data_IF_629970928968
#
_entry.id   IF_629970928968
#
_cell.length_a   1.000
_cell.length_b   1.000
_cell.length_c   1.000
_cell.angle_alpha   90.00
_cell.angle_beta   90.00
_cell.angle_gamma   90.00
#
_symmetry.space_group_name_H-M   'P 1'
#
loop_
_entity.id
_entity.type
_entity.pdbx_description
1 polymer ?
#
# COMPACT_ATOMS: atom_id res chain seq x y z
N UNK A 1 -20.23 5.40 -4.03
CA UNK A 1 -19.76 4.06 -4.19
C UNK A 1 -20.84 3.02 -3.58
N UNK A 2 -20.53 2.01 -4.52
CA UNK A 2 -21.56 0.88 -4.07
C UNK A 2 -21.53 -0.07 -2.66
N UNK A 3 -22.47 -0.26 -2.11
CA UNK A 3 -22.28 -1.30 -1.12
C UNK A 3 -21.67 -2.12 -1.23
N UNK A 4 -21.12 -2.95 -2.38
CA UNK A 4 -19.71 -3.80 -2.35
C UNK A 4 -19.04 -3.53 -1.80
N UNK A 5 -18.39 -1.75 -2.89
CA UNK A 5 -17.25 -1.34 -2.22
C UNK A 5 -16.87 -1.29 -0.02
N UNK A 6 -18.33 -0.71 -0.19
CA UNK A 6 -18.48 -0.35 1.57
C UNK A 6 -18.40 -1.76 2.04
N UNK A 7 -18.86 -2.38 2.24
CA UNK A 7 -18.56 -3.46 2.91
C UNK A 7 -16.59 -3.89 2.79
N UNK A 8 -16.52 -4.20 1.46
CA UNK A 8 -15.20 -4.49 1.44
C UNK A 8 -14.16 -3.37 2.70
N UNK A 9 -14.41 -2.28 2.65
CA UNK A 9 -13.87 -1.32 3.51
C UNK A 9 -13.97 -1.02 4.40
N UNK A 10 -15.26 -1.70 5.27
CA UNK A 10 -15.66 -1.99 6.46
C UNK A 10 -14.87 -3.51 7.12
N UNK A 11 -15.18 -4.37 5.85
CA UNK A 11 -13.98 -5.58 6.57
C UNK A 11 -12.68 -5.31 6.71
N UNK A 12 -12.12 -4.47 5.98
CA UNK A 12 -10.80 -3.62 5.75
C UNK A 12 -9.90 -2.88 7.19
N UNK A 13 -10.95 -2.20 8.15
CA UNK A 13 -10.71 -1.69 9.11
C UNK A 13 -11.54 -2.72 9.83
N UNK A 14 -12.17 -3.81 9.96
CA UNK A 14 -12.56 -4.38 11.35
C UNK A 14 -11.44 -5.10 12.15
N UNK A 15 -10.24 -5.20 12.09
CA UNK A 15 -8.96 -5.55 12.71
C UNK A 15 -8.64 -4.84 13.74
N UNK A 16 -8.63 -3.24 13.00
CA UNK A 16 -8.29 -2.02 13.72
C UNK A 16 -9.39 -1.85 14.98
N UNK A 17 -10.22 -2.81 15.38
CA UNK A 17 -11.18 -3.19 16.66
C UNK A 17 -10.27 -2.78 18.01
N UNK A 18 -9.09 -4.27 17.31
CA UNK A 18 -8.01 -4.59 18.35
C UNK A 18 -7.23 -3.43 18.93
N UNK A 19 -6.96 -2.37 18.31
CA UNK A 19 -6.18 -0.86 18.39
C UNK A 19 -6.93 0.21 19.51
N UNK A 20 -8.19 -0.40 19.37
CA UNK A 20 -9.69 0.59 19.98
C UNK A 20 -10.28 1.44 19.32
N UNK A 21 -11.30 2.20 19.50
CA UNK A 21 -12.47 2.92 18.47
C UNK A 21 -11.53 4.02 17.62
N UNK A 22 -10.39 4.44 18.26
CA UNK A 22 -9.81 5.62 17.38
C UNK A 22 -9.17 5.39 16.42
N UNK A 23 -8.51 4.11 16.26
CA UNK A 23 -7.93 3.48 15.30
C UNK A 23 -8.67 2.64 14.17
N UNK A 24 -10.02 2.25 14.68
CA UNK A 24 -11.03 1.86 14.09
C UNK A 24 -11.67 2.44 13.01
N UNK A 25 -12.05 4.09 13.62
CA UNK A 25 -13.03 5.33 12.67
C UNK A 25 -12.02 5.35 11.96
N UNK A 26 -10.62 5.88 12.73
CA UNK A 26 -9.85 6.60 11.72
C UNK A 26 -9.38 5.68 10.40
N UNK A 27 -8.84 4.64 10.71
CA UNK A 27 -9.14 3.36 9.09
C UNK A 27 -10.38 3.38 8.20
N UNK A 28 -11.62 3.43 8.93
CA UNK A 28 -12.57 2.98 8.31
C UNK A 28 -12.84 4.57 7.39
N UNK A 29 -12.88 5.88 8.15
CA UNK A 29 -12.97 6.90 7.28
C UNK A 29 -11.80 7.19 6.34
N UNK A 30 -10.33 6.72 6.37
CA UNK A 30 -9.61 7.13 5.65
C UNK A 30 -9.46 6.42 4.27
N UNK A 31 -9.90 5.19 4.63
CA UNK A 31 -10.41 3.85 3.12
C UNK A 31 -11.28 4.90 2.64
N UNK A 32 -12.16 5.01 3.58
CA UNK A 32 -14.11 5.31 2.80
C UNK A 32 -13.85 7.16 1.85
N UNK A 33 -13.28 7.87 2.01
CA UNK A 33 -13.21 9.14 1.80
C UNK A 33 -11.37 9.08 1.15
N UNK A 34 -10.49 8.08 1.15
CA UNK A 34 -9.55 8.74 0.38
C UNK A 34 -9.74 7.70 -1.10
N UNK A 35 -9.53 8.04 -2.22
CA UNK A 35 -10.08 7.38 -3.67
C UNK A 35 -8.77 6.47 -3.85
N UNK A 36 -7.56 6.80 -3.27
CA UNK A 36 -6.40 6.21 -3.80
C UNK A 36 -6.41 4.57 -3.49
N UNK A 37 -7.17 4.47 -2.02
CA UNK A 37 -6.78 3.02 -1.60
C UNK A 37 -7.82 2.13 -2.70
N UNK A 38 -9.13 2.34 -3.27
CA UNK A 38 -9.79 1.53 -3.64
C UNK A 38 -9.14 1.55 -5.70
N UNK A 39 -8.16 3.11 -6.00
CA UNK A 39 -7.91 3.05 -7.03
C UNK A 39 -6.59 2.27 -7.52
N UNK A 40 -5.81 2.27 -6.35
CA UNK A 40 -5.07 1.22 -5.93
C UNK A 40 -5.26 -0.31 -6.79
N UNK A 41 -6.23 -0.71 -5.67
CA UNK A 41 -7.25 -2.05 -6.10
C UNK A 41 -7.44 -2.32 -7.25
N UNK A 42 -8.48 -1.40 -7.73
CA UNK A 42 -9.00 -1.27 -9.01
C UNK A 42 -7.72 -1.53 -10.16
N UNK A 43 -6.94 -0.89 -10.05
CA UNK A 43 -5.70 -0.16 -11.03
C UNK A 43 -5.19 -1.43 -12.47
N UNK A 44 -5.40 -3.04 -11.57
CA UNK A 44 -4.51 -3.92 -12.39
C UNK A 44 -2.95 -3.82 -11.91
N UNK A 45 -2.40 -3.21 -11.62
CA UNK A 45 -0.78 -2.80 -11.53
C UNK A 45 -0.34 -3.81 -10.69
N UNK A 46 -1.24 -4.04 -9.36
CA UNK A 46 -0.63 -5.20 -8.51
C UNK A 46 -1.16 -6.17 -8.92
N UNK A 47 0.25 -7.57 -9.23
CA UNK A 47 -0.39 -9.18 -10.03
C UNK A 47 -0.39 -9.76 -8.81
N UNK A 48 -0.53 -11.01 -8.90
CA UNK A 48 -0.92 -12.25 -8.15
C UNK A 48 0.72 -12.37 -7.72
N UNK A 49 0.97 -13.04 -6.61
CA UNK A 49 2.49 -13.82 -6.44
C UNK A 49 3.40 -12.39 -6.63
N UNK A 50 3.19 -11.26 -6.23
CA UNK A 50 3.93 -10.22 -6.19
C UNK A 50 4.45 -9.65 -4.88
N UNK A 51 5.29 -9.60 -4.50
CA UNK A 51 5.70 -8.87 -3.70
C UNK A 51 5.63 -6.95 -3.39
N UNK A 52 4.68 -6.83 -2.64
CA UNK A 52 4.32 -5.33 -2.28
C UNK A 52 5.19 -4.71 -1.09
N UNK A 53 5.59 -3.60 -1.55
CA UNK A 53 6.30 -2.22 -0.02
C UNK A 53 5.57 -1.58 -0.09
N UNK A 54 5.11 -1.10 0.77
CA UNK A 54 4.42 -0.07 1.28
C UNK A 54 5.21 1.00 2.32
N UNK A 55 5.98 2.16 1.64
CA UNK A 55 6.82 2.86 2.02
C UNK A 55 6.21 4.26 3.03
N UNK A 56 6.19 4.00 4.18
CA UNK A 56 5.58 5.38 4.75
C UNK A 56 4.16 5.03 5.22
N UNK A 57 4.16 3.11 5.33
CA UNK A 57 2.77 2.94 5.59
C UNK A 57 1.75 2.89 6.38
N UNK A 58 2.00 3.70 7.22
CA UNK A 58 1.13 3.88 8.92
C UNK A 58 0.77 3.00 9.40
N UNK A 59 -0.52 3.48 9.63
CA UNK A 59 -1.03 1.63 10.27
C UNK A 59 -1.19 0.65 9.28
N UNK A 60 -0.85 0.64 8.05
CA UNK A 60 -1.11 -0.33 6.76
C UNK A 60 -2.30 -0.54 6.13
N UNK A 61 -3.09 0.90 5.91
CA UNK A 61 -4.46 0.24 5.69
C UNK A 61 -4.40 -0.03 4.23
N UNK A 62 -3.41 0.25 3.13
CA UNK A 62 -3.31 -0.62 1.90
C UNK A 62 -3.50 -1.94 2.13
N UNK A 63 -2.40 -1.61 2.75
CA UNK A 63 -1.79 -4.00 3.29
C UNK A 63 -3.18 -4.66 3.48
N UNK A 64 -3.65 -3.98 4.56
CA UNK A 64 -5.07 -4.66 5.45
C UNK A 64 -6.47 -4.39 3.94
N UNK A 65 -6.31 -3.42 3.17
CA UNK A 65 -7.36 -3.92 1.71
C UNK A 65 -7.17 -4.60 0.97
N UNK A 66 -5.45 -4.51 0.92
CA UNK A 66 -5.12 -5.85 -0.47
C UNK A 66 -5.30 -7.06 0.43
N UNK A 67 -5.01 -7.62 1.43
CA UNK A 67 -5.24 -8.57 2.29
C UNK A 67 -6.61 -9.34 2.20
N UNK A 68 -8.00 -8.04 2.82
CA UNK A 68 -9.36 -8.73 2.49
C UNK A 68 -9.39 -8.81 1.06
N UNK A 69 -9.56 -8.35 0.18
CA UNK A 69 -9.59 -8.26 -0.71
C UNK A 69 -9.04 -9.61 -0.79
N UNK A 70 -8.13 -10.08 -1.37
CA UNK A 70 -7.75 -11.62 -1.35
C UNK A 70 -8.38 -12.60 -0.93
N UNK A 71 -8.64 -12.74 0.49
CA UNK A 71 -9.24 -13.41 1.28
C UNK A 71 -11.13 -13.47 0.99
N UNK A 72 -11.60 -12.04 0.44
CA UNK A 72 -12.94 -12.76 -0.33
C UNK A 72 -12.71 -13.24 -1.53
N UNK A 73 -11.98 -12.78 -2.13
CA UNK A 73 -11.78 -13.85 -3.62
C UNK A 73 -11.66 -15.03 -3.45
N UNK A 74 -11.27 -15.15 -2.98
CA UNK A 74 -10.33 -16.96 -2.01
C UNK A 74 -11.51 -17.72 -1.70
N UNK A 75 -12.63 -17.02 -1.18
CA UNK A 75 -13.68 -17.37 -0.04
C UNK A 75 -14.53 -17.36 -1.12
N UNK A 76 -15.02 -16.72 -2.22
CA UNK A 76 -15.81 -16.77 -2.69
C UNK A 76 -17.18 -16.05 -2.64
N UNK A 77 -16.34 -14.54 -2.17
CA UNK A 77 -17.36 -13.50 -1.71
C UNK A 77 -17.06 -11.76 -2.44
N UNK A 78 -15.88 -12.40 -3.26
CA UNK A 78 -15.95 -10.90 -4.44
C UNK A 78 -17.00 -10.87 -5.43
N UNK A 79 -17.05 -10.24 -5.42
CA UNK A 79 -18.63 -9.49 -6.42
C UNK A 79 -18.26 -9.64 -7.99
N UNK A 80 -18.85 -10.33 -8.65
CA UNK A 80 -18.41 -10.58 -9.95
C UNK A 80 -18.37 -9.55 -10.94
N UNK A 81 -19.06 -8.31 -10.28
CA UNK A 81 -19.19 -7.32 -11.00
C UNK A 81 -17.82 -6.34 -10.65
N UNK A 82 -16.70 -6.88 -9.82
CA UNK A 82 -15.22 -6.60 -10.30
C UNK A 82 -14.10 -7.02 -10.78
N UNK A 83 -13.46 -6.26 -11.32
CA UNK A 83 -12.31 -7.12 -11.64
C UNK A 83 -11.20 -7.92 -10.54
N UNK A 84 -11.12 -9.36 -10.56
CA UNK A 84 -10.33 -10.28 -10.34
C UNK A 84 -9.49 -9.31 -8.97
N UNK A 85 -9.17 -9.38 -7.93
CA UNK A 85 -8.28 -8.87 -7.39
C UNK A 85 -6.82 -9.79 -7.19
N UNK A 86 -5.75 -9.32 -6.94
CA UNK A 86 -4.34 -9.70 -7.07
C UNK A 86 -4.41 -10.99 -6.15
N UNK A 87 -3.76 -12.51 -5.92
CA UNK A 87 -3.57 -13.39 -4.82
C UNK A 87 -2.13 -13.53 -4.45
N UNK A 88 -2.14 -14.34 -3.68
CA UNK A 88 -0.57 -14.70 -2.95
C UNK A 88 0.04 -13.73 -3.28
N UNK A 89 -0.13 -12.54 -2.35
CA UNK A 89 0.76 -11.39 -2.22
C UNK A 89 1.73 -11.42 -0.84
N UNK A 90 3.01 -10.83 -1.20
CA UNK A 90 3.99 -10.83 -0.42
C UNK A 90 3.63 -9.51 0.45
N UNK A 91 2.55 -8.92 1.39
CA UNK A 91 2.68 -7.76 1.63
C UNK A 91 3.65 -7.06 3.10
N UNK A 92 4.43 -6.49 2.31
CA UNK A 92 5.40 -5.27 3.09
C UNK A 92 5.00 -3.94 3.59
N UNK A 93 5.37 -3.39 4.80
CA UNK A 93 5.22 -2.26 5.03
C UNK A 93 6.44 -1.74 5.90
N UNK A 94 6.50 -0.33 5.82
CA UNK A 94 7.79 0.32 6.65
C UNK A 94 7.51 1.55 7.33
N UNK A 95 7.61 2.07 8.51
CA UNK A 95 6.86 3.02 8.85
C UNK A 95 7.87 3.59 10.15
N UNK A 96 8.35 4.60 10.24
CA UNK A 96 9.15 5.22 10.73
C UNK A 96 8.44 5.13 12.40
N UNK A 97 7.28 6.03 13.03
CA UNK A 97 6.57 6.33 13.83
C UNK A 97 6.41 4.15 14.43
N UNK A 98 6.99 3.68 15.23
CA UNK A 98 7.00 2.94 16.35
C UNK A 98 5.13 2.53 16.55
N UNK A 99 4.51 3.43 17.12
CA UNK A 99 2.80 4.02 17.62
C UNK A 99 2.43 2.91 16.29
N UNK A 100 2.52 3.55 15.30
CA UNK A 100 1.69 3.36 13.88
C UNK A 100 2.26 2.10 13.27
N UNK A 101 3.39 1.59 13.14
CA UNK A 101 3.83 0.41 13.19
C UNK A 101 3.11 -0.67 14.43
N UNK A 102 3.31 -0.73 15.17
CA UNK A 102 2.67 -1.30 16.41
C UNK A 102 0.70 -1.69 15.73
N UNK A 103 0.14 -0.22 15.43
CA UNK A 103 -0.67 -0.97 15.23
C UNK A 103 -1.22 -1.58 13.91
N UNK A 104 -0.26 -1.17 12.94
CA UNK A 104 -0.15 -2.22 11.66
C UNK A 104 -0.27 -3.19 12.28
N UNK A 105 1.04 -3.58 12.65
CA UNK A 105 1.02 -5.19 13.18
C UNK A 105 0.37 -5.55 14.01
N UNK A 106 -0.86 -5.22 15.02
CA UNK A 106 -1.67 -6.16 15.87
C UNK A 106 -2.80 -6.11 14.18
N UNK A 107 -3.33 -5.09 14.02
CA UNK A 107 -4.09 -5.33 12.86
C UNK A 107 -4.01 -6.68 12.05
N UNK A 108 -2.49 -6.46 10.77
CA UNK A 108 -2.10 -7.34 9.96
C UNK A 108 -2.18 -8.56 10.71
N UNK A 109 -1.50 -8.89 11.58
CA UNK A 109 -0.88 -10.18 12.29
C UNK A 109 0.44 -10.78 11.21
N UNK A 110 -0.26 -11.80 10.61
CA UNK A 110 0.87 -12.67 9.60
C UNK A 110 0.38 -12.30 8.30
N UNK A 111 -0.53 -11.62 7.69
CA UNK A 111 -0.77 -11.21 6.74
C UNK A 111 0.12 -10.19 6.36
N UNK A 112 0.70 -9.33 6.99
CA UNK A 112 2.16 -8.63 6.01
C UNK A 112 3.21 -8.20 7.66
N UNK A 113 4.61 -8.09 6.78
CA UNK A 113 5.55 -7.72 7.59
C UNK A 113 5.65 -6.16 7.56
N UNK A 114 5.40 -5.81 8.85
CA UNK A 114 5.77 -4.24 9.47
C UNK A 114 6.76 -4.29 10.30
N UNK A 115 7.86 -3.57 9.65
CA UNK A 115 9.08 -3.06 10.08
C UNK A 115 8.91 -1.40 10.63
N UNK A 116 9.31 -1.12 12.03
CA UNK A 116 9.45 0.15 12.36
C UNK A 116 11.41 0.28 12.03
N UNK A 117 10.96 1.23 11.00
CA UNK A 117 12.83 1.72 10.11
C UNK A 117 12.61 3.66 9.44
N UNK A 118 13.66 3.59 9.55
CA UNK A 118 13.87 5.15 9.23
C UNK A 118 14.07 5.18 7.59
N UNK A 119 13.65 5.31 7.03
CA UNK A 119 13.08 5.42 5.02
C UNK A 119 14.90 6.31 4.71
N UNK A 120 14.91 6.86 5.61
CA UNK A 120 16.82 7.82 5.25
C UNK A 120 17.47 6.79 5.29
N UNK A 121 17.65 6.08 6.10
CA UNK A 121 18.89 4.87 6.40
C UNK A 121 18.42 3.61 5.76
N UNK A 122 17.69 3.07 6.25
CA UNK A 122 17.31 1.81 5.47
C UNK A 122 17.55 1.27 4.46
N UNK A 123 17.79 -0.22 4.50
CA UNK A 123 18.01 -0.93 2.99
C UNK A 123 16.75 -0.99 2.54
N UNK A 124 16.57 -0.65 1.16
CA UNK A 124 14.99 -0.95 0.94
C UNK A 124 14.96 -2.67 0.21
N UNK A 125 13.85 -3.27 1.17
CA UNK A 125 13.80 -4.47 0.59
C UNK A 125 13.77 -4.89 -0.69
N UNK A 126 13.37 -6.04 -1.56
CA UNK A 126 12.89 -6.11 -2.89
C UNK A 126 11.78 -6.57 -2.76
N UNK A 127 10.76 -5.60 -3.97
CA UNK A 127 10.17 -5.91 -4.49
C UNK A 127 9.50 -5.51 -5.76
N UNK A 128 8.52 -6.68 -5.81
CA UNK A 128 8.09 -5.83 -7.51
C UNK A 128 7.32 -4.64 -7.38
N UNK A 129 6.70 -4.44 -6.90
CA UNK A 129 5.56 -3.47 -6.18
C UNK A 129 5.74 -2.19 -5.23
N UNK A 130 6.39 -1.31 -5.30
CA UNK A 130 6.94 -0.17 -4.14
C UNK A 130 5.46 0.91 -4.23
N UNK A 131 5.30 1.12 -3.55
CA UNK A 131 4.06 2.24 -3.04
C UNK A 131 4.68 3.44 -2.04
N UNK A 132 4.17 4.57 -2.51
CA UNK A 132 5.11 5.60 -1.55
C UNK A 132 4.02 6.61 -1.70
N UNK A 133 2.96 6.70 -0.56
CA UNK A 133 2.21 7.78 -0.58
C UNK A 133 1.90 8.63 0.62
N UNK A 134 2.26 10.11 0.24
CA UNK A 134 1.90 10.89 1.39
C UNK A 134 3.89 11.08 2.34
N UNK A 135 4.28 11.01 1.77
CA UNK A 135 5.27 10.81 2.86
C UNK A 135 6.76 11.60 1.69
N UNK A 136 6.32 12.27 0.76
CA UNK A 136 7.71 13.06 0.16
C UNK A 136 7.71 14.13 0.38
N UNK A 137 6.90 15.13 1.48
CA UNK A 137 6.48 15.64 1.88
C UNK A 137 7.88 16.34 3.42
N UNK A 138 7.77 14.87 3.91
CA UNK A 138 8.63 15.09 5.07
C UNK A 138 9.89 15.00 4.83
N UNK A 139 9.99 14.73 3.06
CA UNK A 139 12.27 14.20 3.27
C UNK A 139 12.46 15.62 2.26
N UNK A 140 13.90 15.93 2.66
CA UNK A 140 14.09 17.10 1.75
C UNK A 140 14.38 16.61 0.44
N UNK A 141 14.68 17.56 -0.36
CA UNK A 141 14.74 17.05 -2.18
C UNK A 141 16.21 16.53 -2.03
N UNK A 142 17.06 16.64 -1.74
CA UNK A 142 18.49 15.25 -1.62
C UNK A 142 17.93 14.02 -0.47
N UNK A 143 17.05 14.02 0.57
CA UNK A 143 16.34 12.92 0.63
C UNK A 143 15.66 12.00 -0.31
N UNK A 144 15.09 12.97 -1.07
CA UNK A 144 14.08 12.51 -1.84
C UNK A 144 14.65 11.27 -3.07
N UNK A 145 15.83 12.37 -3.43
CA UNK A 145 16.44 11.96 -4.40
C UNK A 145 17.36 10.46 -4.56
N UNK A 146 18.00 10.68 -3.27
CA UNK A 146 18.50 9.44 -2.32
C UNK A 146 17.41 8.09 -2.39
N UNK A 147 16.32 8.59 -2.03
CA UNK A 147 15.35 7.66 -1.57
C UNK A 147 15.17 6.70 -2.72
N UNK A 148 14.33 7.84 -4.10
CA UNK A 148 14.36 7.18 -4.85
C UNK A 148 15.72 6.06 -5.60
N UNK A 149 16.86 6.79 -5.78
CA UNK A 149 17.63 5.70 -6.17
C UNK A 149 17.64 4.46 -5.73
N UNK A 150 17.38 4.56 -4.03
CA UNK A 150 17.63 3.32 -3.51
C UNK A 150 16.28 2.10 -4.15
N UNK A 151 15.57 2.54 -3.88
CA UNK A 151 14.02 1.88 -4.22
C UNK A 151 14.19 1.71 -6.23
N UNK A 152 14.68 2.31 -6.64
CA UNK A 152 15.04 1.86 -8.19
C UNK A 152 15.44 0.73 -8.27
N UNK A 153 17.11 0.71 -7.40
CA UNK A 153 17.59 -0.36 -7.44
C UNK A 153 16.95 -1.73 -6.61
N UNK A 154 16.45 -1.75 -5.72
CA UNK A 154 15.32 -2.54 -5.21
C UNK A 154 14.34 -3.54 -5.78
N UNK A 155 13.68 -2.94 -7.21
CA UNK A 155 12.91 -2.95 -8.16
C UNK A 155 13.54 -3.68 -9.12
N UNK A 156 13.02 -4.67 -9.41
CA UNK A 156 13.66 -5.61 -10.62
C UNK A 156 12.96 -5.11 -12.25
N UNK A 157 13.51 -5.76 -12.98
CA UNK A 157 13.11 -4.60 -14.54
C UNK A 157 11.66 -5.54 -14.57
N UNK A 158 10.79 -4.38 -15.44
CA UNK A 158 9.51 -4.85 -15.33
C UNK A 158 8.60 -4.34 -13.84
N UNK A 159 9.17 -4.39 -12.90
CA UNK A 159 8.86 -3.88 -11.15
C UNK A 159 8.04 -2.13 -11.42
N UNK A 160 7.22 -1.94 -10.62
CA UNK A 160 6.48 -0.60 -10.57
C UNK A 160 6.66 0.04 -9.13
N UNK A 161 7.09 1.55 -9.38
CA UNK A 161 7.13 2.71 -8.37
C UNK A 161 5.85 3.38 -8.50
N UNK A 162 4.94 3.18 -7.53
CA UNK A 162 3.71 4.70 -7.69
C UNK A 162 3.85 5.05 -6.30
N UNK A 163 3.78 6.62 -6.61
CA UNK A 163 4.30 7.31 -5.88
C UNK A 163 2.79 8.60 -5.58
N UNK A 164 2.44 8.75 -4.62
CA UNK A 164 1.44 10.06 -3.94
C UNK A 164 2.11 11.05 -3.05
N UNK A 165 2.01 12.28 -3.91
CA UNK A 165 1.92 13.50 -2.34
C UNK A 165 0.87 14.65 -2.77
N UNK A 166 0.51 15.16 -1.77
CA UNK A 166 -0.54 16.09 -1.73
C UNK A 166 -1.27 16.06 -2.84
N UNK A 167 -0.51 16.98 -3.96
CA UNK A 167 -1.68 16.97 -5.33
C UNK A 167 -1.06 16.26 -6.71
N UNK A 168 -0.33 15.40 -6.57
CA UNK A 168 0.36 14.61 -7.65
C UNK A 168 0.23 13.07 -7.57
N UNK A 169 0.25 12.33 -8.56
CA UNK A 169 0.29 10.93 -8.23
C UNK A 169 1.54 10.45 -9.71
N UNK A 170 1.59 10.07 -9.27
CA UNK A 170 2.80 9.93 -10.80
C UNK A 170 3.46 8.05 -10.41
N UNK A 171 3.37 7.96 -11.62
CA UNK A 171 3.77 5.99 -12.12
C UNK A 171 4.95 6.12 -12.68
N UNK A 172 6.20 4.86 -12.00
CA UNK A 172 7.30 4.86 -12.78
C UNK A 172 7.52 3.32 -12.75
N UNK A 173 7.62 2.87 -14.59
CA UNK A 173 8.09 1.62 -14.67
C UNK A 173 9.47 1.31 -14.54
N UNK A 174 10.11 0.77 -14.06
CA UNK A 174 11.40 0.03 -14.00
C UNK A 174 12.33 -0.63 -14.74
N UNK A 175 13.17 -0.44 -15.49
CA UNK A 175 13.90 -1.32 -16.38
C UNK A 175 13.57 -1.04 -18.24
N UNK A 176 12.24 -0.63 -18.52
CA UNK A 176 11.38 -0.47 -19.59
C UNK A 176 12.47 0.87 -20.39
N UNK A 177 12.49 0.89 -21.75
CA UNK A 177 12.76 1.92 -23.05
C UNK A 177 11.98 3.35 -22.43
N UNK A 178 11.04 3.62 -21.80
CA UNK A 178 9.73 4.79 -21.72
C UNK A 178 9.54 4.28 -20.18
N UNK A 179 10.06 5.36 -19.37
CA UNK A 179 9.51 5.81 -17.91
C UNK A 179 8.21 6.48 -18.55
N UNK A 180 7.35 5.90 -18.46
CA UNK A 180 6.02 6.37 -18.33
C UNK A 180 5.78 7.07 -17.06
N UNK A 181 6.14 8.70 -17.24
CA UNK A 181 5.37 9.31 -16.03
C UNK A 181 3.99 9.53 -16.43
N UNK A 182 2.83 9.23 -15.55
CA UNK A 182 1.39 9.62 -15.72
C UNK A 182 1.16 10.21 -14.80
N UNK A 183 1.15 11.69 -14.80
CA UNK A 183 0.44 12.59 -14.15
C UNK A 183 -1.08 12.51 -13.97
N UNK A 184 -1.77 12.56 -13.14
CA UNK A 184 -3.31 12.19 -13.63
C UNK A 184 -3.47 13.20 -12.30
#
# INVERSE_FOLDING_TARGET
MSLASEALLDAAAEPYKKSGKFAFHFTRNKLRYDPVFLAVLESGLIQSNMRVLDLGCGQGLLLALLHVAQNQYQSGLWPNTRPEPASHLDLRGVELPNSKAAIARLALGSAAKIESLDLSQCEIPAADVVLWFDVLHYLDANAQVSLISRITRAIPAGGLLRVRDANAVCEFAVGGATSAILLA
#
